data_IF_810683627762
#
_entry.id   IF_810683627762
#
_cell.length_a   1.000
_cell.length_b   1.000
_cell.length_c   1.000
_cell.angle_alpha   90.00
_cell.angle_beta   90.00
_cell.angle_gamma   90.00
#
_symmetry.space_group_name_H-M   'P 1'
#
loop_
_entity.id
_entity.type
_entity.pdbx_description
1 polymer ?
#
# COMPACT_ATOMS: atom_id res chain seq x y z
N UNK A 1 -11.34 19.96 -0.02
CA UNK A 1 -11.97 19.45 1.58
C UNK A 1 -12.00 21.15 2.23
N UNK A 2 -12.94 21.18 3.04
CA UNK A 2 -12.92 22.56 3.95
C UNK A 2 -11.86 22.64 4.74
N UNK A 3 -11.56 23.49 5.15
CA UNK A 3 -10.68 23.01 6.81
C UNK A 3 -11.38 22.96 7.83
N UNK A 4 -12.45 23.04 8.20
CA UNK A 4 -12.83 23.10 9.17
C UNK A 4 -13.32 21.11 9.47
N UNK A 5 -13.24 20.52 8.15
CA UNK A 5 -12.89 18.94 8.44
C UNK A 5 -12.18 18.36 8.45
N UNK A 6 -11.16 18.92 8.07
CA UNK A 6 -9.31 18.10 8.59
C UNK A 6 -9.59 17.58 10.12
N UNK A 7 -9.91 17.71 11.03
CA UNK A 7 -9.63 17.28 12.38
C UNK A 7 -10.86 15.92 12.52
N UNK A 8 -11.52 16.04 12.34
CA UNK A 8 -12.61 14.79 12.00
C UNK A 8 -11.70 13.72 11.00
N UNK A 9 -11.57 14.39 9.93
CA UNK A 9 -10.87 12.87 9.11
C UNK A 9 -9.66 12.26 9.65
N UNK A 10 -8.82 13.30 10.31
CA UNK A 10 -7.76 12.81 10.84
C UNK A 10 -8.39 11.73 12.42
N UNK A 11 -9.25 12.35 12.89
CA UNK A 11 -9.55 11.20 13.59
C UNK A 11 -9.77 9.82 13.68
N UNK A 12 -10.48 9.76 12.30
CA UNK A 12 -11.03 8.62 11.71
C UNK A 12 -9.65 7.33 11.76
N UNK A 13 -8.85 8.23 10.78
CA UNK A 13 -7.64 7.83 10.00
C UNK A 13 -6.64 7.56 10.89
N UNK A 14 -7.00 8.30 11.88
CA UNK A 14 -5.70 7.85 13.29
C UNK A 14 -5.53 6.66 14.40
N UNK A 15 -7.62 6.09 14.28
CA UNK A 15 -8.08 5.33 14.77
C UNK A 15 -7.54 4.04 13.67
N UNK A 16 -8.02 3.73 12.43
CA UNK A 16 -8.08 3.29 11.80
C UNK A 16 -6.32 2.72 11.18
N UNK A 17 -5.39 3.81 11.53
CA UNK A 17 -4.03 3.55 11.04
C UNK A 17 -3.55 2.87 12.53
N UNK A 18 -3.95 3.37 13.67
CA UNK A 18 -3.55 2.58 14.95
C UNK A 18 -4.27 0.98 15.21
N UNK A 19 -5.47 0.78 14.80
CA UNK A 19 -5.38 -0.67 14.23
C UNK A 19 -4.84 -1.22 13.49
N UNK A 20 -4.44 -1.11 12.35
CA UNK A 20 -3.43 -1.50 11.73
C UNK A 20 -2.45 -1.57 12.05
N UNK A 21 -1.66 -0.77 12.32
CA UNK A 21 -0.41 -0.95 13.29
C UNK A 21 -0.33 -1.84 14.31
N UNK A 22 -1.70 -2.14 15.39
CA UNK A 22 -1.52 -3.16 15.94
C UNK A 22 -1.80 -4.53 15.54
N UNK A 23 -2.25 -5.07 14.48
CA UNK A 23 -2.59 -6.05 13.66
C UNK A 23 -1.31 -6.29 13.19
N UNK A 24 -0.69 -5.16 12.79
CA UNK A 24 0.58 -5.71 11.84
C UNK A 24 1.94 -6.25 13.14
N UNK A 25 1.78 -5.11 14.16
CA UNK A 25 2.72 -6.14 15.14
C UNK A 25 2.33 -7.39 16.12
N UNK A 26 1.05 -7.81 16.14
CA UNK A 26 0.72 -8.62 16.00
C UNK A 26 0.85 -9.66 15.21
N UNK A 27 0.87 -9.61 14.24
CA UNK A 27 1.08 -10.88 12.92
C UNK A 27 3.07 -10.55 12.76
N UNK A 28 3.53 -9.78 12.78
CA UNK A 28 5.09 -9.90 12.82
C UNK A 28 5.43 -10.43 14.22
N UNK A 29 4.87 -10.75 15.31
CA UNK A 29 5.27 -11.17 16.93
C UNK A 29 5.02 -12.78 16.52
N UNK A 30 3.91 -13.20 15.54
CA UNK A 30 3.60 -14.49 15.31
C UNK A 30 4.52 -15.41 14.36
N UNK A 31 5.21 -14.59 13.73
CA UNK A 31 6.32 -14.81 12.74
C UNK A 31 7.22 -15.56 13.39
N UNK A 32 7.48 -17.12 12.44
CA UNK A 32 8.97 -18.07 13.20
C UNK A 32 9.85 -17.24 13.09
N UNK A 33 10.92 -17.83 14.53
CA UNK A 33 12.01 -17.39 14.55
C UNK A 33 12.75 -18.70 14.56
N UNK A 34 13.86 -18.52 13.42
CA UNK A 34 14.71 -19.56 13.05
C UNK A 34 15.97 -19.75 14.04
N UNK A 35 15.73 -19.53 15.34
CA UNK A 35 16.19 -19.85 16.06
C UNK A 35 17.03 -21.38 16.75
N UNK A 36 16.37 -21.58 15.95
CA UNK A 36 17.10 -23.26 16.16
C UNK A 36 17.92 -23.77 14.96
N UNK A 37 18.46 -22.75 14.02
CA UNK A 37 18.85 -23.25 12.99
C UNK A 37 20.45 -22.25 12.45
N UNK A 38 20.91 -21.83 13.87
CA UNK A 38 21.80 -21.43 14.15
C UNK A 38 21.89 -19.40 13.81
N UNK A 39 20.74 -19.09 13.00
CA UNK A 39 20.30 -17.99 11.97
C UNK A 39 20.85 -16.86 13.14
N UNK A 40 21.32 -15.69 12.33
CA UNK A 40 21.71 -14.58 12.83
C UNK A 40 20.26 -14.03 13.51
N UNK A 41 20.23 -13.00 14.69
CA UNK A 41 19.08 -13.01 15.22
C UNK A 41 18.63 -11.58 14.69
N UNK A 42 19.42 -10.80 13.72
CA UNK A 42 18.65 -9.56 13.19
C UNK A 42 18.25 -10.69 12.09
N UNK A 43 18.03 -11.34 11.32
CA UNK A 43 17.24 -12.44 10.17
C UNK A 43 16.27 -13.12 10.94
N UNK A 44 15.55 -12.66 11.58
CA UNK A 44 14.47 -12.79 11.82
C UNK A 44 13.35 -12.25 10.92
N UNK A 45 12.41 -12.89 10.41
CA UNK A 45 11.40 -11.89 8.99
C UNK A 45 10.53 -10.73 9.69
N UNK A 46 10.13 -11.37 11.04
CA UNK A 46 9.12 -10.41 11.91
C UNK A 46 9.88 -8.88 12.24
N UNK A 47 10.97 -8.84 12.59
CA UNK A 47 12.03 -7.34 12.88
C UNK A 47 11.11 -6.29 11.89
N UNK A 48 11.70 -6.18 10.79
CA UNK A 48 11.20 -4.92 9.60
C UNK A 48 9.95 -4.93 9.48
N UNK A 49 8.91 -5.65 9.52
CA UNK A 49 7.34 -5.09 9.82
C UNK A 49 6.99 -5.18 11.66
N UNK A 50 7.75 -5.28 12.17
CA UNK A 50 7.13 -5.34 13.83
C UNK A 50 7.54 -3.53 13.64
N UNK A 51 8.87 -3.25 13.48
CA UNK A 51 9.03 -1.91 13.69
C UNK A 51 8.29 -0.88 12.67
N UNK A 52 8.16 -1.23 11.26
CA UNK A 52 6.84 -0.43 10.90
C UNK A 52 5.54 -0.26 11.52
N UNK A 53 4.82 -1.41 12.46
CA UNK A 53 3.98 -1.86 12.77
C UNK A 53 4.11 -0.89 14.19
N UNK A 54 5.10 -0.66 14.72
CA UNK A 54 5.57 0.16 16.07
C UNK A 54 5.26 1.80 15.37
N UNK A 55 6.49 2.15 14.87
CA UNK A 55 6.20 3.72 14.22
C UNK A 55 4.50 3.96 13.33
N UNK A 56 4.03 2.76 13.02
CA UNK A 56 2.72 3.60 12.21
C UNK A 56 1.88 3.69 13.88
N UNK A 57 1.78 3.19 14.90
CA UNK A 57 1.03 2.98 15.55
C UNK A 57 1.44 4.05 16.58
N UNK A 58 2.90 4.79 16.86
CA UNK A 58 2.71 5.69 17.95
C UNK A 58 2.24 6.55 16.58
N UNK A 59 2.46 7.11 15.10
CA UNK A 59 2.33 8.13 14.70
C UNK A 59 0.69 8.24 14.85
N UNK A 60 0.27 7.40 14.85
CA UNK A 60 -1.31 7.37 14.17
C UNK A 60 -1.70 8.13 16.09
N UNK A 61 -1.02 7.43 16.93
CA UNK A 61 -1.59 7.52 18.35
C UNK A 61 -1.38 9.09 18.70
N UNK A 62 -0.30 9.95 18.30
CA UNK A 62 0.42 11.56 17.82
C UNK A 62 -1.13 12.25 17.51
N UNK A 63 -1.36 11.59 16.27
CA UNK A 63 -2.32 12.28 15.44
C UNK A 63 -3.79 12.31 16.10
N UNK A 64 -3.82 10.97 16.74
CA UNK A 64 -5.41 10.65 17.41
C UNK A 64 -5.24 11.93 18.27
N UNK A 65 -4.27 11.96 19.10
CA UNK A 65 -4.11 13.13 20.51
C UNK A 65 -4.70 13.94 20.07
N UNK A 66 -3.92 14.77 19.43
CA UNK A 66 -3.91 15.99 18.15
C UNK A 66 -5.31 16.34 17.67
N UNK A 67 -5.98 15.38 17.11
CA UNK A 67 -7.48 15.40 17.07
C UNK A 67 -8.45 15.31 18.31
N UNK A 68 -7.99 14.53 19.15
CA UNK A 68 -8.95 14.91 20.32
C UNK A 68 -9.02 16.34 20.72
N UNK A 69 -7.54 16.91 20.96
CA UNK A 69 -7.55 18.64 21.65
C UNK A 69 -8.59 19.27 20.22
N UNK A 70 -8.17 19.11 19.57
CA UNK A 70 -9.17 20.03 18.39
C UNK A 70 -10.50 19.34 18.03
N UNK A 71 -11.41 19.16 19.44
CA UNK A 71 -12.55 18.60 19.28
C UNK A 71 -13.04 17.64 17.79
N UNK A 72 -12.29 16.81 17.42
CA UNK A 72 -12.27 16.09 16.32
C UNK A 72 -13.69 15.02 16.51
N UNK A 73 -13.56 14.54 17.79
CA UNK A 73 -14.78 13.73 18.12
C UNK A 73 -16.22 14.13 17.74
N UNK A 74 -16.75 15.08 17.46
CA UNK A 74 -18.18 15.95 17.04
C UNK A 74 -18.43 15.52 15.27
N UNK A 75 -18.50 14.21 15.69
CA UNK A 75 -18.27 13.00 14.21
C UNK A 75 -20.13 13.08 13.82
N UNK A 76 -20.08 14.53 13.05
CA UNK A 76 -21.42 14.79 12.28
C UNK A 76 -21.14 13.72 11.12
N UNK A 77 -21.22 12.26 11.30
CA UNK A 77 -20.98 11.49 10.08
C UNK A 77 -22.28 11.38 9.60
N UNK A 78 -22.54 12.09 8.38
CA UNK A 78 -24.27 12.10 7.93
C UNK A 78 -23.71 11.21 6.70
N UNK A 79 -24.66 10.38 5.86
CA UNK A 79 -24.65 9.52 5.20
C UNK A 79 -24.02 10.23 4.05
N UNK A 80 -24.61 11.65 3.62
CA UNK A 80 -24.26 12.57 2.85
C UNK A 80 -22.56 13.18 2.59
N UNK A 81 -21.81 12.79 3.64
CA UNK A 81 -20.59 13.42 4.15
C UNK A 81 -19.63 11.92 3.18
N UNK A 82 -20.05 10.80 3.79
CA UNK A 82 -19.65 9.64 3.05
C UNK A 82 -19.72 9.57 1.43
N UNK A 83 -20.83 9.65 0.95
CA UNK A 83 -21.14 9.85 -0.20
C UNK A 83 -20.13 10.86 -1.19
N UNK A 84 -20.51 12.15 -0.41
CA UNK A 84 -19.67 12.97 -1.07
C UNK A 84 -17.96 12.95 -1.09
N UNK A 85 -17.23 12.28 -0.23
CA UNK A 85 -15.68 12.00 -0.10
C UNK A 85 -15.64 10.29 -0.81
N UNK A 86 -16.78 9.44 -1.22
CA UNK A 86 -16.98 8.65 -2.24
C UNK A 86 -16.58 9.59 -3.82
N UNK A 87 -17.42 10.42 -4.15
CA UNK A 87 -16.77 11.68 -5.05
C UNK A 87 -15.76 12.05 -5.31
N UNK A 88 -14.69 12.24 -4.07
CA UNK A 88 -13.76 12.61 -4.49
C UNK A 88 -12.65 11.77 -5.58
N UNK A 89 -12.05 12.12 -6.54
CA UNK A 89 -11.05 11.75 -7.17
C UNK A 89 -9.74 11.47 -6.80
N UNK A 90 -9.63 12.07 -5.39
CA UNK A 90 -8.05 11.69 -4.76
C UNK A 90 -8.30 10.47 -4.02
N UNK A 91 -9.68 10.33 -3.23
CA UNK A 91 -10.26 9.23 -2.44
C UNK A 91 -10.30 8.16 -3.84
N UNK A 92 -10.97 8.10 -4.50
CA UNK A 92 -11.16 7.18 -5.73
C UNK A 92 -9.61 6.20 -5.72
N UNK A 93 -9.43 7.42 -6.25
CA UNK A 93 -7.45 7.32 -6.44
C UNK A 93 -6.60 6.38 -5.40
N UNK A 94 -7.09 6.69 -4.57
CA UNK A 94 -6.47 6.07 -2.71
C UNK A 94 -7.30 4.83 -2.57
N UNK A 95 -8.27 4.13 -3.12
CA UNK A 95 -9.12 3.05 -2.77
C UNK A 95 -8.74 2.50 -4.08
N UNK A 96 -8.89 2.34 -5.25
CA UNK A 96 -8.13 1.88 -6.41
C UNK A 96 -6.67 1.39 -6.10
N UNK A 97 -5.87 2.31 -5.60
CA UNK A 97 -3.96 1.51 -4.97
C UNK A 97 -4.20 0.73 -4.41
N UNK A 98 -4.72 0.53 -3.45
CA UNK A 98 -4.87 0.00 -2.35
C UNK A 98 -5.79 -1.65 -2.89
N UNK A 99 -6.49 -1.41 -3.57
CA UNK A 99 -7.28 -2.31 -4.39
C UNK A 99 -6.07 -3.49 -5.13
N UNK A 100 -5.54 -2.86 -6.40
CA UNK A 100 -4.87 -2.98 -6.90
C UNK A 100 -3.33 -3.46 -6.08
N UNK A 101 -2.71 -2.80 -5.37
CA UNK A 101 -1.74 -3.83 -4.74
C UNK A 101 -2.45 -4.88 -3.75
N UNK A 102 -3.16 -4.84 -3.41
CA UNK A 102 -3.53 -5.76 -1.87
C UNK A 102 -4.19 -7.60 -3.50
N UNK A 103 -4.50 -6.81 -4.52
CA UNK A 103 -4.93 -8.11 -5.53
C UNK A 103 -4.18 -8.64 -5.91
N UNK A 104 -2.92 -8.19 -6.22
CA UNK A 104 -1.40 -8.52 -6.30
C UNK A 104 -0.68 -9.37 -5.05
N UNK A 105 -0.63 -8.91 -4.21
CA UNK A 105 -0.01 -9.21 -3.33
C UNK A 105 -0.76 -10.36 -2.44
N UNK A 106 -1.89 -10.35 -2.54
CA UNK A 106 -2.59 -11.59 -1.48
C UNK A 106 -3.09 -12.65 -3.14
N UNK A 107 -3.29 -12.28 -4.30
CA UNK A 107 -4.25 -12.83 -5.16
C UNK A 107 -3.37 -13.50 -6.49
N UNK A 108 -1.95 -13.09 -6.75
CA UNK A 108 -1.64 -13.25 -7.97
C UNK A 108 0.14 -13.76 -7.12
N UNK A 109 0.71 -13.39 -6.53
CA UNK A 109 1.91 -13.68 -5.58
C UNK A 109 1.69 -15.50 -5.63
N UNK A 110 2.12 -16.26 -5.51
CA UNK A 110 2.58 -17.70 -5.56
C UNK A 110 1.34 -18.46 -6.01
N UNK A 111 0.47 -18.12 -6.61
CA UNK A 111 -0.61 -18.77 -7.43
C UNK A 111 0.05 -18.57 -9.26
N UNK A 112 0.25 -17.72 -9.53
CA UNK A 112 0.80 -17.56 -10.91
C UNK A 112 2.31 -17.09 -11.05
N UNK A 113 3.14 -17.33 -12.28
CA UNK A 113 4.27 -17.17 -12.78
C UNK A 113 4.98 -15.83 -12.25
N UNK A 114 6.07 -15.51 -11.13
CA UNK A 114 6.19 -14.13 -10.88
C UNK A 114 6.43 -13.02 -12.06
N UNK A 115 7.13 -13.52 -12.99
CA UNK A 115 7.59 -12.31 -14.18
C UNK A 115 5.28 -11.95 -14.85
N UNK A 116 5.18 -12.43 -14.89
CA UNK A 116 3.42 -12.59 -15.38
C UNK A 116 2.83 -11.37 -14.42
N UNK A 117 2.83 -11.82 -13.04
CA UNK A 117 2.05 -11.26 -12.17
C UNK A 117 2.45 -10.07 -11.66
N UNK A 118 3.76 -9.96 -11.56
CA UNK A 118 4.33 -8.34 -11.89
C UNK A 118 4.49 -7.70 -13.39
N UNK A 119 4.38 -8.28 -14.29
CA UNK A 119 4.30 -7.49 -15.25
C UNK A 119 2.73 -6.91 -15.41
N UNK A 120 1.44 -7.71 -15.19
CA UNK A 120 0.30 -7.52 -14.89
C UNK A 120 0.17 -6.37 -13.85
N UNK A 121 0.38 -6.22 -12.92
CA UNK A 121 0.68 -5.71 -11.86
C UNK A 121 1.19 -3.97 -12.86
N UNK A 122 2.13 -3.96 -12.66
CA UNK A 122 3.19 -2.43 -13.24
C UNK A 122 2.42 -2.10 -14.42
N UNK A 123 1.94 -2.82 -15.09
CA UNK A 123 1.04 -2.53 -16.92
C UNK A 123 -0.53 -1.83 -16.04
N UNK A 124 -1.04 -2.04 -14.85
CA UNK A 124 -2.39 -1.78 -14.58
C UNK A 124 -1.95 -1.18 -13.96
N UNK A 125 -1.05 -0.66 -13.11
CA UNK A 125 -0.90 0.35 -12.33
C UNK A 125 -0.70 1.33 -13.33
N UNK A 126 0.21 1.21 -14.35
CA UNK A 126 0.51 2.34 -15.24
C UNK A 126 -0.93 2.79 -16.04
N UNK A 127 -1.23 2.13 -16.60
CA UNK A 127 -2.71 2.33 -17.58
C UNK A 127 -3.73 3.20 -16.10
N UNK A 128 -3.96 2.91 -15.32
CA UNK A 128 -4.79 3.46 -14.17
C UNK A 128 -4.06 4.62 -13.97
N UNK A 129 -2.97 5.04 -13.65
CA UNK A 129 -2.14 6.55 -12.95
C UNK A 129 -1.65 7.42 -13.83
N UNK A 130 -1.12 6.39 -15.15
CA UNK A 130 0.04 7.35 -16.07
C UNK A 130 -0.81 8.15 -17.25
N UNK A 131 -2.67 6.69 -17.75
CA UNK A 131 -3.29 7.30 -18.94
C UNK A 131 -3.79 8.59 -18.09
N UNK A 132 -4.27 8.65 -17.13
CA UNK A 132 -5.08 10.35 -16.39
C UNK A 132 -3.68 11.52 -16.65
N UNK A 133 -2.77 11.26 -16.18
CA UNK A 133 -1.56 12.14 -16.12
C UNK A 133 -1.38 12.66 -17.98
N UNK A 134 -1.24 11.75 -18.70
CA UNK A 134 -0.77 11.79 -19.90
C UNK A 134 -1.96 12.29 -20.57
N UNK A 135 -3.24 12.13 -20.59
CA UNK A 135 -4.37 13.00 -21.29
C UNK A 135 -4.31 14.06 -22.01
N UNK A 136 -3.25 15.13 -21.23
CA UNK A 136 -3.02 16.07 -21.76
C UNK A 136 -1.94 16.26 -22.84
N UNK A 137 -1.22 15.53 -23.17
CA UNK A 137 -0.16 15.78 -24.46
C UNK A 137 0.68 14.34 -24.84
N UNK A 138 -0.06 13.54 -24.65
CA UNK A 138 0.35 12.04 -25.59
C UNK A 138 -0.38 11.38 -26.34
N UNK A 139 0.07 10.90 -27.37
CA UNK A 139 -0.84 9.94 -28.20
C UNK A 139 -1.05 8.12 -27.19
N UNK A 140 -2.11 8.42 -27.50
CA UNK A 140 -3.05 6.87 -26.70
C UNK A 140 -2.00 5.97 -26.93
N UNK A 141 -1.51 5.29 -28.32
CA UNK A 141 -0.56 4.40 -28.24
C UNK A 141 0.79 4.83 -27.60
N UNK A 142 1.66 5.59 -27.90
CA UNK A 142 2.49 5.82 -27.17
C UNK A 142 2.52 5.39 -25.85
N UNK A 143 1.68 6.35 -25.12
CA UNK A 143 1.07 6.00 -23.76
C UNK A 143 1.42 4.30 -23.57
N UNK A 144 0.52 3.63 -24.38
CA UNK A 144 0.66 2.08 -23.92
C UNK A 144 1.44 1.39 -24.26
N UNK A 145 2.42 1.75 -25.53
CA UNK A 145 3.61 1.26 -25.78
C UNK A 145 4.89 1.44 -24.62
N UNK A 146 4.96 2.67 -23.98
CA UNK A 146 5.82 2.86 -22.96
C UNK A 146 5.36 2.50 -21.56
N UNK A 147 4.01 2.26 -21.58
CA UNK A 147 3.71 1.47 -20.03
C UNK A 147 4.19 -0.09 -20.04
N UNK A 148 3.78 -0.81 -21.24
CA UNK A 148 3.81 -2.30 -21.89
C UNK A 148 5.55 -1.86 -21.61
N UNK A 149 6.28 -1.46 -22.18
CA UNK A 149 8.01 -1.63 -22.22
C UNK A 149 8.73 -1.05 -20.65
N UNK A 150 8.44 -0.46 -19.73
CA UNK A 150 8.39 -0.15 -18.59
C UNK A 150 7.85 -1.57 -17.83
N UNK A 151 6.66 -2.09 -18.11
CA UNK A 151 6.00 -3.40 -17.27
C UNK A 151 7.17 -4.32 -17.42
N UNK A 152 7.47 -4.89 -19.27
CA UNK A 152 8.45 -5.55 -19.25
C UNK A 152 9.71 -5.49 -18.55
N UNK A 153 10.45 -4.26 -18.84
CA UNK A 153 11.56 -4.29 -18.25
C UNK A 153 11.37 -4.20 -16.35
N UNK A 154 10.58 -3.65 -15.59
CA UNK A 154 10.51 -4.00 -14.48
C UNK A 154 10.44 -5.33 -13.79
N UNK A 155 9.62 -6.11 -14.76
CA UNK A 155 9.08 -7.37 -14.49
C UNK A 155 10.26 -8.42 -14.76
N UNK A 156 11.20 -8.03 -15.59
CA UNK A 156 12.32 -8.50 -15.83
C UNK A 156 13.54 -8.12 -15.54
N UNK A 157 13.93 -6.88 -15.01
CA UNK A 157 15.32 -6.08 -13.81
C UNK A 157 15.03 -6.84 -12.75
N UNK A 158 13.18 -6.66 -12.11
CA UNK A 158 13.15 -7.19 -10.62
C UNK A 158 13.52 -8.88 -10.71
N UNK A 159 13.05 -9.34 -11.64
CA UNK A 159 12.93 -11.09 -11.46
C UNK A 159 14.53 -11.37 -11.24
N UNK A 160 14.91 -10.68 -12.23
CA UNK A 160 16.60 -11.16 -12.11
C UNK A 160 17.12 -10.95 -11.30
N UNK A 161 17.20 -9.38 -10.71
CA UNK A 161 17.44 -9.45 -9.10
C UNK A 161 17.15 -10.30 -8.11
N UNK A 162 16.10 -10.66 -7.75
CA UNK A 162 15.33 -11.81 -7.02
C UNK A 162 16.62 -13.11 -7.26
N UNK A 163 16.17 -13.48 -8.34
CA UNK A 163 16.66 -15.01 -8.91
C UNK A 163 18.69 -14.42 -8.81
N UNK A 164 18.99 -13.83 -9.47
CA UNK A 164 20.48 -13.94 -9.70
C UNK A 164 21.10 -13.07 -8.09
N UNK A 165 20.60 -12.50 -7.37
CA UNK A 165 21.30 -11.39 -6.84
C UNK A 165 20.69 -11.74 -5.33
N UNK A 166 19.39 -11.87 -5.18
CA UNK A 166 18.98 -12.75 -3.94
C UNK A 166 18.56 -14.57 -3.56
N UNK A 167 18.94 -14.97 -5.08
CA UNK A 167 19.33 -16.13 -5.05
C UNK A 167 17.86 -16.92 -4.32
N UNK A 168 16.60 -16.03 -4.78
CA UNK A 168 15.05 -16.57 -4.45
C UNK A 168 14.60 -17.58 -6.03
N UNK A 169 14.49 -18.53 -5.37
CA UNK A 169 13.40 -19.09 -6.49
C UNK A 169 12.45 -18.65 -6.21
N UNK A 170 11.60 -17.45 -7.29
CA UNK A 170 10.33 -17.16 -7.95
C UNK A 170 9.89 -18.24 -9.06
N UNK A 171 8.47 -18.34 -7.96
CA UNK A 171 6.96 -18.86 -8.53
C UNK A 171 6.84 -18.95 -10.64
#
# INVERSE_FOLDING_TARGET
MKPENMPKADFITSILLMAFGIWVLVHSIQMPRFENLEANPFSVPGIVPGLLGVVIFLLSLVVFLRSLKQKGYRLGINAAVIANASKDASMQRMLVTILVCSFYAMGLIGRTNYYLATFLFVLAFLLVFQYRQSQKQQALGKLIALSVLQAVLTAGAVGAVFRYLFLVELP
#
